data_IF_433624009465
#
_entry.id   IF_433624009465
#
_cell.length_a   1.000
_cell.length_b   1.000
_cell.length_c   1.000
_cell.angle_alpha   90.00
_cell.angle_beta   90.00
_cell.angle_gamma   90.00
#
_symmetry.space_group_name_H-M   'P 1'
#
loop_
_entity.id
_entity.type
_entity.pdbx_description
1 polymer ?
#
# COMPACT_ATOMS: atom_id res chain seq x y z
N UNK A 1 3.29 -6.59 -0.81
CA UNK A 1 5.20 -7.12 -0.98
C UNK A 1 5.97 -8.55 -1.46
N UNK A 2 5.85 -8.55 -2.22
CA UNK A 2 6.95 -9.77 -3.26
C UNK A 2 8.11 -10.22 -2.15
N UNK A 3 7.83 -11.21 -1.28
CA UNK A 3 8.77 -11.68 -0.82
C UNK A 3 10.61 -11.61 -1.11
N UNK A 4 10.34 -11.92 -2.43
CA UNK A 4 11.56 -11.94 -3.45
C UNK A 4 12.69 -10.54 -3.31
N UNK A 5 11.52 -9.38 -3.38
CA UNK A 5 11.88 -7.58 -2.99
C UNK A 5 11.33 -7.43 -1.37
N UNK A 6 11.30 -8.39 -0.57
CA UNK A 6 10.92 -8.10 0.71
C UNK A 6 11.27 -7.28 1.75
N UNK A 7 10.62 -7.30 3.03
CA UNK A 7 11.47 -6.58 4.02
C UNK A 7 11.90 -7.89 4.68
N UNK A 8 12.79 -7.17 5.62
CA UNK A 8 13.84 -7.93 6.65
C UNK A 8 12.96 -7.65 8.05
N UNK A 9 12.88 -8.75 8.29
CA UNK A 9 12.36 -8.94 9.72
C UNK A 9 12.84 -9.85 10.27
N UNK A 10 13.03 -9.57 11.92
CA UNK A 10 12.83 -10.44 12.79
C UNK A 10 12.04 -11.14 12.92
N UNK A 11 11.85 -12.69 13.75
CA UNK A 11 10.70 -13.31 13.95
C UNK A 11 11.29 -14.24 15.14
N UNK A 12 10.59 -14.91 15.78
CA UNK A 12 10.81 -15.50 16.93
C UNK A 12 9.72 -16.69 16.75
N UNK A 13 9.79 -17.97 16.20
CA UNK A 13 9.03 -18.68 16.29
C UNK A 13 8.17 -19.32 17.26
N UNK A 14 6.94 -19.31 17.19
CA UNK A 14 6.07 -19.71 18.49
C UNK A 14 6.45 -21.26 18.98
N UNK A 15 7.34 -22.04 17.91
CA UNK A 15 6.88 -23.60 18.20
C UNK A 15 7.78 -24.35 19.35
N UNK A 16 8.11 -23.81 19.62
CA UNK A 16 8.96 -24.18 21.43
C UNK A 16 9.56 -22.96 22.12
N UNK A 17 9.11 -23.05 23.25
CA UNK A 17 10.05 -22.21 24.60
C UNK A 17 11.29 -21.94 24.52
N UNK A 18 12.07 -22.30 23.30
CA UNK A 18 13.42 -22.60 23.26
C UNK A 18 13.91 -22.04 22.02
N UNK A 19 13.28 -21.26 21.18
CA UNK A 19 12.92 -20.84 19.73
C UNK A 19 13.60 -19.70 20.06
N UNK A 20 14.86 -19.59 19.27
CA UNK A 20 15.41 -18.31 19.14
C UNK A 20 15.37 -17.45 17.97
N UNK A 21 15.28 -16.03 17.91
CA UNK A 21 14.90 -15.41 16.77
C UNK A 21 16.04 -15.54 15.72
N UNK A 22 15.37 -14.85 14.65
CA UNK A 22 15.86 -14.84 13.04
C UNK A 22 15.28 -13.71 12.08
N UNK A 23 16.59 -13.25 11.31
CA UNK A 23 16.21 -12.62 10.32
C UNK A 23 15.65 -13.38 8.98
N UNK A 24 14.60 -12.81 8.55
CA UNK A 24 14.03 -13.43 7.16
C UNK A 24 13.60 -12.42 6.00
N UNK A 25 13.57 -12.54 5.71
CA UNK A 25 12.69 -11.87 4.16
C UNK A 25 11.61 -12.26 3.92
N UNK A 26 10.59 -11.13 4.28
CA UNK A 26 9.00 -11.33 4.34
C UNK A 26 8.06 -10.21 3.57
N UNK A 27 7.37 -11.57 2.82
CA UNK A 27 6.27 -10.26 1.75
C UNK A 27 4.86 -10.75 2.14
N UNK A 28 4.18 -10.50 1.44
CA UNK A 28 2.62 -10.56 1.02
C UNK A 28 1.67 -9.39 1.77
N UNK A 29 0.59 -9.33 1.66
CA UNK A 29 0.05 -8.15 2.18
C UNK A 29 -0.40 -7.89 3.61
N UNK A 30 0.07 -8.42 4.21
CA UNK A 30 0.25 -8.44 5.95
C UNK A 30 1.32 -7.28 6.57
N UNK A 31 2.31 -7.35 5.51
CA UNK A 31 3.25 -6.47 5.34
C UNK A 31 2.79 -4.94 4.91
N UNK A 32 2.22 -4.97 3.68
CA UNK A 32 1.42 -3.71 3.15
C UNK A 32 0.37 -2.88 4.57
N UNK A 33 -0.24 -3.87 4.97
CA UNK A 33 -1.49 -3.05 5.86
C UNK A 33 -0.99 -2.41 7.14
N UNK A 34 0.18 -3.05 7.93
CA UNK A 34 0.89 -2.19 8.98
C UNK A 34 1.00 -0.99 8.23
N UNK A 35 2.17 -1.02 7.30
CA UNK A 35 2.73 -0.07 6.51
C UNK A 35 1.64 1.41 5.98
N UNK A 36 0.33 0.71 5.91
CA UNK A 36 -0.67 1.75 5.42
C UNK A 36 -1.38 2.43 6.25
N UNK A 37 -1.37 1.80 7.56
CA UNK A 37 -2.25 2.33 8.85
C UNK A 37 -0.74 3.17 9.46
N UNK A 38 0.33 2.71 9.48
CA UNK A 38 1.28 4.04 9.58
C UNK A 38 1.56 5.25 9.23
N UNK A 39 1.09 5.03 7.19
CA UNK A 39 0.80 6.00 6.75
C UNK A 39 -0.51 7.04 7.27
N UNK A 40 -1.19 6.54 7.13
CA UNK A 40 -2.72 6.87 8.00
C UNK A 40 -2.32 7.69 8.83
N UNK A 41 -1.36 7.27 10.29
CA UNK A 41 -1.21 8.44 11.31
C UNK A 41 -0.45 9.69 10.89
N UNK A 42 0.48 9.10 10.15
CA UNK A 42 1.66 10.24 9.40
C UNK A 42 0.97 11.48 9.05
N UNK A 43 -0.17 10.72 7.89
CA UNK A 43 -0.69 11.59 6.95
C UNK A 43 -1.59 12.60 8.07
N UNK A 44 -2.36 11.92 9.40
CA UNK A 44 -3.12 12.45 10.06
C UNK A 44 -2.69 13.42 11.37
N UNK A 45 -1.41 13.32 11.32
CA UNK A 45 -0.69 14.13 12.17
C UNK A 45 0.04 15.61 11.23
N UNK A 46 -0.31 15.18 9.86
CA UNK A 46 0.32 16.91 9.11
C UNK A 46 -0.62 17.13 8.69
N UNK A 47 -2.02 16.67 8.76
CA UNK A 47 -3.31 17.06 8.08
C UNK A 47 -4.02 18.33 8.85
N UNK A 48 -3.94 19.37 8.36
CA UNK A 48 -4.82 20.29 8.83
C UNK A 48 -6.31 20.26 9.90
N UNK A 49 -7.01 19.56 9.62
CA UNK A 49 -8.64 18.79 10.00
C UNK A 49 -8.40 17.83 10.34
N UNK A 50 -7.40 17.48 11.16
CA UNK A 50 -7.07 15.94 12.08
C UNK A 50 -7.25 14.98 11.07
N UNK A 51 -8.11 14.17 12.40
CA UNK A 51 -7.89 12.50 11.74
C UNK A 51 -8.36 12.26 10.15
N UNK A 52 -7.95 11.43 9.39
CA UNK A 52 -8.34 11.26 8.02
C UNK A 52 -9.44 10.39 8.26
N UNK A 53 -9.93 9.25 9.02
CA UNK A 53 -11.29 8.42 9.12
C UNK A 53 -11.31 7.47 7.91
N UNK A 54 -12.53 7.50 7.09
CA UNK A 54 -12.77 6.14 6.42
C UNK A 54 -12.45 7.56 4.92
N UNK A 55 -11.23 7.18 4.40
CA UNK A 55 -10.28 7.67 3.21
C UNK A 55 -11.04 7.30 2.06
N UNK A 56 -11.32 6.06 2.03
CA UNK A 56 -11.65 5.77 0.74
C UNK A 56 -12.39 6.76 -0.73
N UNK A 57 -13.72 7.52 -0.49
CA UNK A 57 -14.08 8.18 -1.47
C UNK A 57 -13.19 9.34 -1.72
N UNK A 58 -12.47 9.95 -0.69
CA UNK A 58 -11.40 10.68 -1.33
C UNK A 58 -10.23 10.31 -1.96
N UNK A 59 -9.40 8.62 -1.67
CA UNK A 59 -8.54 8.40 -2.59
C UNK A 59 -9.09 8.62 -4.01
N UNK A 60 -10.89 7.79 -4.15
CA UNK A 60 -10.64 7.52 -5.32
C UNK A 60 -11.27 9.05 -6.03
N UNK A 61 -11.50 9.94 -5.33
CA UNK A 61 -11.43 11.50 -6.35
C UNK A 61 -9.95 11.81 -6.32
N UNK A 62 -9.04 11.59 -5.46
CA UNK A 62 -8.11 11.90 -5.93
C UNK A 62 -6.85 11.24 -6.94
N UNK A 63 -7.80 10.02 -7.46
CA UNK A 63 -6.79 9.23 -8.41
C UNK A 63 -7.59 9.52 -9.34
N UNK A 64 -8.59 10.28 -9.81
CA UNK A 64 -9.35 10.53 -10.79
C UNK A 64 -8.81 12.28 -11.10
N UNK A 65 -7.43 12.60 -10.76
CA UNK A 65 -7.16 14.06 -11.19
C UNK A 65 -5.44 13.63 -11.79
N UNK A 66 -5.13 15.13 -12.90
CA UNK A 66 -4.34 15.16 -13.66
C UNK A 66 -2.84 14.98 -12.82
N UNK A 67 -2.75 15.60 -11.04
CA UNK A 67 -1.81 15.10 -10.43
C UNK A 67 -2.01 14.27 -9.09
N UNK A 68 -2.77 12.80 -10.08
CA UNK A 68 -2.99 11.74 -9.01
C UNK A 68 -1.86 11.15 -8.27
N UNK A 69 -1.82 11.11 -6.74
CA UNK A 69 -0.80 10.52 -5.70
C UNK A 69 -0.92 8.77 -6.28
N UNK A 70 -1.88 8.39 -7.04
CA UNK A 70 -1.61 7.19 -7.43
C UNK A 70 -0.94 6.92 -9.11
N UNK A 71 -0.25 5.82 -8.97
CA UNK A 71 0.31 4.92 -10.13
C UNK A 71 -0.23 3.67 -10.49
N UNK A 72 -1.54 3.94 -11.14
CA UNK A 72 -1.85 2.88 -11.75
C UNK A 72 -1.39 1.61 -12.36
N UNK A 73 -0.92 0.44 -11.62
CA UNK A 73 -0.66 -0.48 -12.63
C UNK A 73 -1.77 -1.63 -13.30
N UNK A 74 -1.85 -0.99 -14.55
CA UNK A 74 -2.45 -0.95 -16.17
C UNK A 74 -2.56 -2.03 -16.99
N UNK A 75 -0.81 -2.18 -17.32
CA UNK A 75 -0.20 -3.32 -17.43
C UNK A 75 -0.95 -4.77 -17.90
N UNK A 76 -1.10 -5.43 -18.88
CA UNK A 76 -0.97 -6.90 -18.89
C UNK A 76 -0.32 -7.65 -18.37
N UNK A 77 0.83 -7.12 -17.96
CA UNK A 77 2.07 -8.20 -17.46
C UNK A 77 2.51 -7.71 -16.33
N UNK A 78 2.85 -8.56 -15.42
CA UNK A 78 3.65 -8.09 -13.76
C UNK A 78 3.01 -7.52 -12.63
N UNK A 79 1.36 -7.76 -13.10
CA UNK A 79 0.80 -7.03 -12.09
C UNK A 79 -0.53 -7.82 -11.81
N UNK A 80 -0.44 -9.33 -12.04
CA UNK A 80 -1.58 -10.20 -11.70
C UNK A 80 -2.13 -10.57 -10.45
N UNK A 81 -2.59 -11.18 -9.99
CA UNK A 81 -3.25 -11.97 -9.03
C UNK A 81 -4.06 -14.00 -9.58
N UNK A 82 -3.13 -13.97 -10.64
CA UNK A 82 -3.67 -15.32 -11.62
C UNK A 82 -5.14 -15.37 -12.33
N UNK A 83 -5.87 -14.48 -11.27
CA UNK A 83 -6.89 -14.33 -12.24
C UNK A 83 -7.76 -12.72 -12.97
N UNK A 84 -7.07 -12.07 -12.19
CA UNK A 84 -6.92 -10.05 -12.62
C UNK A 84 -5.80 -9.97 -12.75
N UNK A 85 -5.67 -9.58 -13.66
CA UNK A 85 -4.76 -8.73 -14.09
C UNK A 85 -4.77 -7.01 -14.79
N UNK A 86 -4.11 -6.12 -15.42
CA UNK A 86 -4.10 -4.46 -15.45
C UNK A 86 -5.05 -4.55 -16.77
N UNK A 87 -5.38 -3.48 -17.00
CA UNK A 87 -6.15 -3.34 -18.23
C UNK A 87 -5.67 -1.92 -18.60
N UNK A 88 -5.00 -1.97 -20.05
CA UNK A 88 -4.45 -1.13 -20.23
C UNK A 88 -5.29 0.65 -20.19
N UNK A 89 -4.78 1.57 -19.07
CA UNK A 89 -6.07 2.71 -19.57
C UNK A 89 -7.26 2.62 -18.51
N UNK A 90 -7.41 1.62 -17.81
CA UNK A 90 -8.01 1.82 -16.40
C UNK A 90 -7.38 2.47 -15.37
N UNK A 91 -7.63 3.16 -14.89
CA UNK A 91 -7.73 3.22 -13.33
C UNK A 91 -7.08 2.49 -12.11
N UNK A 92 -8.14 1.06 -12.05
CA UNK A 92 -8.14 0.29 -11.45
C UNK A 92 -8.13 -0.79 -11.71
N UNK A 93 -7.05 -1.98 -10.79
CA UNK A 93 -6.93 -3.16 -11.31
C UNK A 93 -7.04 -4.04 -10.15
N UNK A 94 -8.38 -5.09 -10.71
CA UNK A 94 -8.91 -5.65 -9.30
C UNK A 94 -7.71 -6.36 -8.34
N UNK A 95 -6.39 -6.74 -9.06
CA UNK A 95 -5.00 -7.42 -8.03
C UNK A 95 -4.51 -6.28 -7.78
N UNK A 96 -4.49 -5.37 -7.88
CA UNK A 96 -3.38 -4.16 -7.05
C UNK A 96 -4.50 -2.69 -6.56
N UNK A 97 -5.67 -2.46 -6.49
CA UNK A 97 -6.64 -1.41 -6.69
C UNK A 97 -6.18 -0.42 -7.31
N UNK A 98 -5.78 0.91 -6.92
CA UNK A 98 -5.04 2.12 -7.70
C UNK A 98 -3.86 1.80 -7.83
N UNK A 99 -3.20 0.71 -7.20
CA UNK A 99 -2.28 0.95 -7.93
C UNK A 99 -0.49 1.42 -6.80
N UNK A 100 0.12 1.50 -7.26
CA UNK A 100 1.16 2.17 -5.89
C UNK A 100 1.18 3.89 -5.55
N UNK A 101 1.09 4.10 -4.86
CA UNK A 101 1.30 4.98 -4.01
C UNK A 101 2.19 6.38 -3.66
N UNK A 102 1.57 7.49 -4.37
CA UNK A 102 3.39 8.71 -3.36
C UNK A 102 2.51 9.22 -2.27
N UNK A 103 3.25 9.09 -1.03
CA UNK A 103 2.53 9.48 0.09
C UNK A 103 2.67 10.86 0.13
N UNK A 104 3.85 11.90 -0.27
CA UNK A 104 4.28 13.12 -0.40
C UNK A 104 3.08 13.42 -0.95
N UNK A 105 2.30 13.18 -2.52
CA UNK A 105 1.91 13.78 -3.41
C UNK A 105 0.37 13.58 -2.27
N UNK A 106 -0.21 12.61 -1.51
CA UNK A 106 -1.50 11.59 -1.32
C UNK A 106 -1.80 13.23 -0.21
N UNK A 107 -0.18 13.29 0.96
CA UNK A 107 -0.29 14.20 1.87
C UNK A 107 -0.91 15.93 1.37
N UNK A 108 -0.02 16.06 -0.03
CA UNK A 108 -0.77 17.17 -0.38
C UNK A 108 -2.15 17.35 -0.70
N UNK A 109 -2.72 16.50 -1.35
CA UNK A 109 -4.42 16.51 -1.50
C UNK A 109 -4.82 16.30 -0.80
N UNK A 110 -4.51 15.67 0.57
CA UNK A 110 -5.46 16.16 1.55
C UNK A 110 -5.49 17.27 2.48
N UNK A 111 -4.29 17.72 2.26
CA UNK A 111 -4.33 19.28 2.78
C UNK A 111 -4.70 20.62 2.10
N UNK A 112 -4.99 19.88 0.41
CA UNK A 112 -5.77 21.26 -0.31
C UNK A 112 -7.01 21.37 -0.37
#
# INVERSE_FOLDING_TARGET
ADPNTGYSMFITPKNNRNSKGQWLITGGTSIVAPQMAAASVLLSDFNTTGRLGFWNPQIYKFAKRSDSPFKPLDSRTNNTNLYYTGQPGKLYNQATGLGTVDFTALNKAFNE
#
